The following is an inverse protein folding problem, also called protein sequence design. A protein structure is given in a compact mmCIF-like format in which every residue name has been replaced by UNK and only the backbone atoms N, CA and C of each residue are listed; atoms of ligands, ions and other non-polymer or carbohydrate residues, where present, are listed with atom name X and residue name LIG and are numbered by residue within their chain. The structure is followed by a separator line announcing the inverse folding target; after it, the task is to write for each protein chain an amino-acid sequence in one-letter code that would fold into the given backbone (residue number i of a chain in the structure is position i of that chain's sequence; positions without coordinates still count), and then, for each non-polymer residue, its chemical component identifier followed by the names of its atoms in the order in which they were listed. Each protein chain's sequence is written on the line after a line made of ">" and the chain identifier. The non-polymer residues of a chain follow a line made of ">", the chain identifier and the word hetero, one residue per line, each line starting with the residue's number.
data_IF_662895033692
#
_entry.id   IF_662895033692
#
_cell.length_a   1.000
_cell.length_b   1.000
_cell.length_c   1.000
_cell.angle_alpha   90.00
_cell.angle_beta   90.00
_cell.angle_gamma   90.00
#
_symmetry.space_group_name_H-M   'P 1'
#
loop_
_entity.id
_entity.type
_entity.pdbx_description
1 polymer ?
#
# COMPACT_ATOMS: atom_id res chain seq x y z
N UNK A 1 -1.02 18.84 0.50
CA UNK A 1 -1.44 18.41 2.29
C UNK A 1 -2.80 18.46 2.56
N UNK A 2 -3.33 17.32 2.23
CA UNK A 2 -4.85 17.17 3.20
C UNK A 2 -4.29 16.22 4.59
N UNK A 3 -4.09 17.39 5.13
CA UNK A 3 -4.25 16.82 6.72
C UNK A 3 -5.46 16.48 7.18
N UNK A 4 -5.39 15.09 7.42
CA UNK A 4 -6.70 14.06 7.99
C UNK A 4 -7.70 15.53 8.73
N UNK A 5 -8.51 16.01 8.36
CA UNK A 5 -9.48 16.99 9.26
C UNK A 5 -9.53 16.83 10.50
N UNK A 6 -9.18 17.57 11.20
CA UNK A 6 -9.11 17.61 12.96
C UNK A 6 -11.23 17.03 12.57
N UNK A 7 -11.31 16.17 13.87
CA UNK A 7 -12.85 15.75 13.53
C UNK A 7 -13.85 16.86 14.27
N UNK A 8 -14.98 17.39 13.59
CA UNK A 8 -15.03 18.45 14.43
C UNK A 8 -15.78 17.73 15.84
N UNK A 9 -15.74 18.59 16.90
CA UNK A 9 -16.21 18.38 18.31
C UNK A 9 -17.58 17.82 18.35
N UNK A 10 -18.90 17.92 17.32
CA UNK A 10 -20.05 17.62 17.22
C UNK A 10 -20.01 15.97 16.87
N UNK A 11 -20.59 15.10 18.02
CA UNK A 11 -20.74 13.65 18.01
C UNK A 11 -22.40 13.46 17.34
N UNK A 12 -22.46 12.55 16.00
CA UNK A 12 -24.35 12.14 16.00
C UNK A 12 -23.95 10.06 16.01
N UNK A 13 -25.38 10.28 16.46
CA UNK A 13 -25.33 8.79 17.17
C UNK A 13 -26.60 8.19 16.53
N UNK A 14 -26.68 6.78 15.96
CA UNK A 14 -28.07 6.23 15.40
C UNK A 14 -28.82 5.97 16.83
N UNK A 15 -29.84 6.71 16.72
CA UNK A 15 -30.68 6.12 17.83
C UNK A 15 -31.55 4.87 17.80
N UNK A 16 -32.02 5.00 16.58
CA UNK A 16 -32.68 4.10 15.54
C UNK A 16 -32.71 4.38 13.96
N UNK A 17 -32.99 3.32 13.30
CA UNK A 17 -33.19 2.70 12.11
C UNK A 17 -32.56 1.53 11.77
N UNK A 18 -31.86 1.54 10.55
CA UNK A 18 -31.36 0.18 9.99
C UNK A 18 -31.35 -1.23 11.01
N UNK A 19 -31.58 -2.44 10.71
CA UNK A 19 -31.85 -3.38 11.67
C UNK A 19 -30.55 -4.20 11.54
N UNK A 20 -29.38 -4.25 10.57
CA UNK A 20 -28.20 -4.89 10.47
C UNK A 20 -27.11 -4.06 11.38
N UNK A 21 -25.89 -4.80 11.83
CA UNK A 21 -25.00 -4.59 12.75
C UNK A 21 -24.09 -3.75 11.83
N UNK A 22 -23.59 -2.66 12.34
CA UNK A 22 -22.89 -1.44 12.33
C UNK A 22 -22.62 -0.17 13.01
N UNK A 23 -21.50 0.46 12.92
CA UNK A 23 -22.00 2.11 13.15
C UNK A 23 -21.81 2.83 11.69
N UNK A 24 -22.42 4.15 12.55
CA UNK A 24 -22.23 5.11 11.06
C UNK A 24 -21.28 4.87 10.19
N UNK A 25 -20.00 4.89 11.04
CA UNK A 25 -18.70 4.99 10.18
C UNK A 25 -18.63 3.65 9.32
N UNK A 26 -19.03 2.21 9.87
CA UNK A 26 -19.15 1.63 8.57
C UNK A 26 -19.96 1.39 7.91
N UNK A 27 -21.02 2.26 7.99
CA UNK A 27 -21.90 2.36 6.66
C UNK A 27 -21.62 3.22 5.75
N UNK A 28 -20.60 4.59 5.94
CA UNK A 28 -20.11 5.06 5.71
C UNK A 28 -18.88 4.30 4.42
N UNK A 29 -17.89 3.79 5.10
CA UNK A 29 -17.00 3.09 4.78
C UNK A 29 -17.40 1.91 3.60
N UNK A 30 -18.26 1.13 3.98
CA UNK A 30 -19.08 0.42 3.14
C UNK A 30 -19.33 1.18 1.77
N UNK A 31 -20.77 2.33 1.68
CA UNK A 31 -21.13 2.62 0.62
C UNK A 31 -19.30 3.89 -0.21
N UNK A 32 -18.53 4.24 0.43
CA UNK A 32 -17.50 4.97 0.01
C UNK A 32 -17.00 3.92 -1.03
N UNK A 33 -16.66 2.58 -0.16
CA UNK A 33 -15.25 0.68 -0.85
C UNK A 33 -16.72 0.76 -2.26
N UNK A 34 -17.88 0.59 -2.61
CA UNK A 34 -19.37 0.19 -3.03
C UNK A 34 -18.87 1.54 -4.38
N UNK A 35 -19.26 2.83 -3.58
CA UNK A 35 -18.98 3.92 -4.95
C UNK A 35 -17.72 3.78 -5.92
N UNK A 36 -16.35 3.96 -5.32
CA UNK A 36 -15.21 3.44 -5.76
C UNK A 36 -15.02 2.15 -6.43
N UNK A 37 -15.40 1.27 -6.28
CA UNK A 37 -15.71 -0.03 -7.07
C UNK A 37 -16.42 0.03 -7.87
N UNK A 38 -17.64 0.80 -7.98
CA UNK A 38 -18.32 1.09 -9.25
C UNK A 38 -17.88 1.79 -10.22
N UNK A 39 -17.14 2.90 -10.13
CA UNK A 39 -16.43 3.56 -10.99
C UNK A 39 -15.29 2.66 -11.69
N UNK A 40 -14.77 2.03 -11.09
CA UNK A 40 -13.33 1.13 -11.31
C UNK A 40 -13.98 0.09 -13.05
N UNK A 41 -15.28 -0.53 -12.26
CA UNK A 41 -15.62 -1.52 -12.90
C UNK A 41 -16.41 -0.61 -14.26
N UNK A 42 -16.93 -0.07 -14.02
CA UNK A 42 -17.43 1.25 -15.48
C UNK A 42 -16.57 1.55 -16.04
N UNK A 43 -15.68 2.37 -15.54
CA UNK A 43 -14.34 2.81 -16.20
C UNK A 43 -13.74 1.64 -17.05
N UNK A 44 -13.31 0.81 -16.19
CA UNK A 44 -12.20 -0.63 -16.21
C UNK A 44 -10.62 -0.35 -15.95
N UNK A 45 -9.63 -1.28 -16.27
CA UNK A 45 -8.40 -0.06 -15.83
C UNK A 45 -7.87 0.62 -16.92
N UNK A 46 -8.08 0.63 -18.19
CA UNK A 46 -7.95 1.28 -19.07
C UNK A 46 -8.17 2.83 -18.93
N UNK A 47 -9.84 2.44 -18.87
CA UNK A 47 -10.13 4.07 -18.52
C UNK A 47 -9.82 4.46 -17.72
N UNK A 48 -9.75 4.05 -16.18
CA UNK A 48 -9.06 4.45 -14.90
C UNK A 48 -7.49 5.19 -15.38
N UNK A 49 -6.84 4.54 -16.35
CA UNK A 49 -5.25 5.26 -16.45
C UNK A 49 -5.55 6.01 -17.54
N UNK A 50 -6.30 6.24 -18.27
CA UNK A 50 -7.08 7.75 -19.53
C UNK A 50 -7.28 8.42 -18.39
N UNK A 51 -8.15 8.13 -17.86
CA UNK A 51 -8.92 9.42 -16.93
C UNK A 51 -7.56 10.16 -15.81
N UNK A 52 -6.58 9.20 -15.18
CA UNK A 52 -5.53 9.84 -14.56
C UNK A 52 -4.46 10.51 -15.32
N UNK A 53 -4.42 9.91 -16.53
CA UNK A 53 -3.07 9.85 -17.27
C UNK A 53 -2.21 11.38 -16.51
N UNK A 54 -2.52 12.68 -17.07
CA UNK A 54 -2.29 13.96 -16.44
C UNK A 54 -1.76 14.20 -15.10
N UNK A 55 -2.78 13.52 -14.28
CA UNK A 55 -2.43 13.45 -12.46
C UNK A 55 -0.88 12.69 -12.97
N UNK A 56 -0.78 11.28 -13.20
CA UNK A 56 0.11 10.47 -13.15
C UNK A 56 1.32 11.15 -13.43
N UNK A 57 1.44 11.80 -14.92
CA UNK A 57 2.12 12.43 -15.07
C UNK A 57 3.25 13.39 -14.69
N UNK A 58 2.09 14.30 -13.92
CA UNK A 58 2.62 15.30 -12.81
C UNK A 58 3.10 14.38 -11.54
N UNK A 59 2.45 13.24 -10.66
CA UNK A 59 3.40 12.41 -9.89
C UNK A 59 4.35 12.15 -10.26
N UNK A 60 4.15 11.37 -11.35
CA UNK A 60 6.07 10.61 -12.29
C UNK A 60 6.78 11.68 -11.94
N UNK A 61 6.73 13.17 -12.31
CA UNK A 61 7.31 14.19 -12.46
C UNK A 61 8.17 14.51 -10.89
N UNK A 62 7.37 14.35 -10.61
CA UNK A 62 7.60 15.05 -9.51
C UNK A 62 8.73 14.01 -7.95
N UNK A 63 8.24 12.73 -8.30
CA UNK A 63 9.22 11.56 -7.92
C UNK A 63 10.42 11.56 -8.59
N UNK A 64 10.53 12.20 -9.83
CA UNK A 64 11.90 11.96 -10.64
C UNK A 64 12.35 13.19 -10.26
N UNK A 65 11.89 14.31 -10.53
CA UNK A 65 13.13 15.83 -9.46
C UNK A 65 12.90 15.29 -8.05
N UNK A 66 12.30 14.96 -7.52
CA UNK A 66 13.21 14.50 -5.73
C UNK A 66 14.06 13.37 -5.85
N UNK A 67 14.00 12.39 -6.46
CA UNK A 67 14.89 11.26 -6.76
C UNK A 67 16.31 11.97 -7.64
N UNK A 68 16.38 12.94 -8.26
CA UNK A 68 17.32 13.48 -8.65
C UNK A 68 18.01 14.61 -7.94
N UNK A 69 17.18 15.20 -7.19
CA UNK A 69 17.56 16.46 -5.98
C UNK A 69 17.63 15.83 -4.78
N UNK A 70 18.05 14.47 -4.28
CA UNK A 70 18.11 13.69 -3.74
C UNK A 70 19.74 12.81 -3.57
N UNK A 71 20.40 12.96 -4.72
CA UNK A 71 21.66 12.40 -5.01
C UNK A 71 21.80 11.04 -4.47
N UNK A 72 20.79 10.22 -4.82
CA UNK A 72 20.42 9.02 -4.42
C UNK A 72 20.20 8.45 -2.70
N UNK A 73 20.31 9.87 -2.25
CA UNK A 73 19.77 9.84 -0.39
C UNK A 73 18.58 9.23 -0.22
N UNK A 74 18.00 8.26 0.92
CA UNK A 74 16.53 8.05 0.79
C UNK A 74 15.95 8.39 2.56
N UNK A 75 14.83 8.45 2.26
CA UNK A 75 14.50 8.92 4.26
C UNK A 75 13.45 7.31 4.47
N UNK A 76 13.51 6.63 5.25
CA UNK A 76 12.59 6.04 6.18
C UNK A 76 11.38 6.05 7.25
N UNK A 77 10.55 5.33 6.89
CA UNK A 77 9.26 5.51 7.72
C UNK A 77 8.43 3.84 7.66
N UNK A 78 8.49 3.67 9.38
CA UNK A 78 7.66 2.23 9.30
C UNK A 78 6.72 2.14 9.99
N UNK A 79 5.64 1.80 9.19
CA UNK A 79 3.92 1.36 9.89
C UNK A 79 4.55 -0.48 10.67
N UNK A 80 3.81 -0.44 11.75
CA UNK A 80 4.17 -1.81 12.43
C UNK A 80 2.49 -2.42 12.73
N UNK A 81 1.85 -3.50 12.11
CA UNK A 81 0.56 -3.73 12.32
C UNK A 81 0.89 -5.23 13.35
N UNK A 82 -0.07 -5.48 14.13
CA UNK A 82 -0.24 -6.92 14.89
C UNK A 82 -1.41 -7.54 14.38
N UNK A 83 -1.30 -8.71 13.68
CA UNK A 83 -2.02 -9.60 13.64
C UNK A 83 -2.40 -10.73 14.30
N UNK A 84 -3.72 -11.00 14.81
CA UNK A 84 -4.04 -11.98 15.27
C UNK A 84 -4.85 -13.13 14.68
N UNK A 85 -5.26 -14.13 14.99
CA UNK A 85 -5.79 -15.73 14.49
C UNK A 85 -5.17 -15.73 13.00
N UNK A 86 -4.54 -15.45 12.47
CA UNK A 86 -3.45 -15.88 10.99
C UNK A 86 -2.27 -15.99 11.42
N UNK A 87 -1.33 -16.52 10.83
CA UNK A 87 -0.02 -16.95 10.89
C UNK A 87 0.58 -16.21 9.88
N UNK A 88 1.93 -15.84 9.83
CA UNK A 88 2.66 -14.96 8.60
C UNK A 88 2.22 -15.56 7.54
N UNK A 89 2.83 -17.06 7.13
CA UNK A 89 3.02 -18.13 6.07
C UNK A 89 1.35 -18.43 5.75
N UNK A 90 0.79 -18.49 5.95
CA UNK A 90 -1.04 -18.39 5.75
C UNK A 90 -0.96 -17.19 4.87
N UNK A 91 -0.76 -16.00 5.66
CA UNK A 91 -0.90 -14.94 5.10
C UNK A 91 0.22 -14.59 3.65
N UNK A 92 1.02 -14.54 3.73
CA UNK A 92 1.61 -14.38 2.60
C UNK A 92 1.64 -15.67 1.30
N UNK A 93 1.33 -16.91 1.77
CA UNK A 93 0.73 -17.77 1.30
C UNK A 93 -0.80 -17.24 0.13
N UNK A 94 -1.48 -16.47 0.73
CA UNK A 94 -2.81 -15.83 0.62
C UNK A 94 -2.26 -14.91 -0.51
N UNK A 95 -1.44 -13.94 -0.40
CA UNK A 95 -0.86 -12.86 -0.67
C UNK A 95 -0.01 -13.25 -2.09
N UNK A 96 0.50 -14.36 -2.26
CA UNK A 96 1.57 -15.05 -3.53
C UNK A 96 0.21 -15.70 -4.21
N UNK A 97 -0.46 -15.56 -4.11
CA UNK A 97 -2.18 -16.03 -5.15
C UNK A 97 -2.52 -14.74 -5.40
N UNK A 98 -3.34 -13.93 -4.41
CA UNK A 98 -3.17 -12.79 -5.17
C UNK A 98 -2.80 -11.81 -6.32
N UNK A 99 -1.51 -11.95 -6.26
CA UNK A 99 -0.95 -11.51 -6.84
C UNK A 99 -0.16 -12.14 -8.25
N UNK A 100 -0.68 -13.48 -8.23
CA UNK A 100 -0.59 -14.58 -9.29
C UNK A 100 -1.41 -14.55 -10.06
N UNK A 101 -2.69 -13.71 -9.45
CA UNK A 101 -4.23 -13.86 -10.36
C UNK A 101 -4.95 -13.05 -10.54
N UNK A 102 -6.03 -13.12 -9.28
CA UNK A 102 -7.20 -11.59 -9.96
C UNK A 102 -6.30 -10.59 -9.21
N UNK A 103 -6.43 -9.18 -9.75
CA UNK A 103 -6.19 -7.98 -9.45
C UNK A 103 -7.39 -7.23 -8.61
N UNK A 104 -8.68 -8.07 -8.21
CA UNK A 104 -9.63 -7.03 -7.58
C UNK A 104 -9.37 -7.23 -5.83
N UNK A 105 -8.77 -8.79 -5.16
CA UNK A 105 -8.31 -8.05 -3.91
C UNK A 105 -7.30 -7.32 -3.85
N UNK A 106 -6.66 -7.37 -4.45
CA UNK A 106 -5.29 -6.40 -4.67
C UNK A 106 -5.82 -4.63 -4.90
N UNK A 107 -6.49 -4.25 -5.45
CA UNK A 107 -7.80 -3.69 -5.64
C UNK A 107 -8.59 -2.66 -4.49
N UNK A 108 -8.95 -3.28 -3.75
CA UNK A 108 -10.10 -3.58 -2.83
C UNK A 108 -9.09 -3.14 -1.40
N UNK A 109 -7.95 -3.46 -1.54
CA UNK A 109 -7.26 -3.43 -0.40
C UNK A 109 -7.25 -1.95 0.05
N UNK A 110 -7.26 -0.91 -0.49
CA UNK A 110 -7.00 0.71 -0.49
C UNK A 110 -8.08 1.39 -1.86
N UNK A 111 -8.69 2.41 -1.27
CA UNK A 111 -9.89 2.92 -2.17
C UNK A 111 -8.66 4.21 -3.23
N UNK A 112 -7.06 4.12 -2.77
CA UNK A 112 -6.47 5.11 -3.88
C UNK A 112 -5.36 3.91 -4.59
N UNK A 113 -6.14 2.60 -4.60
CA UNK A 113 -5.32 1.48 -5.28
C UNK A 113 -6.20 1.83 -7.05
N UNK A 114 -5.53 2.45 -8.10
CA UNK A 114 -6.12 2.74 -9.29
C UNK A 114 -5.75 1.32 -10.15
N UNK A 115 -4.67 1.03 -10.33
CA UNK A 115 -4.56 -0.13 -10.69
C UNK A 115 -3.31 -0.64 -10.66
N UNK A 116 -3.16 -2.52 -10.31
CA UNK A 116 -2.21 -3.10 -9.58
C UNK A 116 -2.31 -4.34 -10.95
N UNK A 117 -1.55 -5.29 -11.36
CA UNK A 117 -1.16 -6.03 -12.06
C UNK A 117 0.40 -6.09 -13.00
N UNK A 118 0.75 -6.81 -13.52
CA UNK A 118 2.12 -7.33 -14.60
C UNK A 118 1.45 -6.63 -15.80
N UNK A 119 2.23 -6.01 -16.15
CA UNK A 119 2.51 -5.72 -17.99
C UNK A 119 4.13 -6.04 -18.22
N UNK A 120 4.27 -5.72 -19.96
CA UNK A 120 5.17 -6.03 -20.31
C UNK A 120 6.59 -5.10 -19.79
N UNK A 121 6.61 -4.09 -19.03
CA UNK A 121 7.58 -3.57 -18.34
C UNK A 121 7.92 -4.60 -16.94
N UNK A 122 7.03 -4.81 -15.99
CA UNK A 122 6.67 -5.61 -14.67
C UNK A 122 5.48 -5.38 -14.04
N UNK A 123 5.62 -5.87 -13.11
CA UNK A 123 4.19 -5.51 -11.90
C UNK A 123 3.99 -3.95 -11.40
N UNK A 124 3.39 -3.55 -12.16
CA UNK A 124 3.07 -2.13 -11.75
C UNK A 124 1.87 -1.87 -11.42
N UNK A 125 1.87 -0.59 -10.18
CA UNK A 125 1.67 -0.34 -9.39
C UNK A 125 1.04 1.20 -9.98
N UNK A 126 -0.70 1.73 -9.90
CA UNK A 126 -1.09 3.01 -9.92
C UNK A 126 -1.96 3.27 -8.40
N UNK A 127 -0.82 4.66 -7.90
CA UNK A 127 -2.05 4.45 -6.37
C UNK A 127 -1.31 5.96 -6.02
N UNK A 128 -1.70 6.68 -5.00
CA UNK A 128 -1.16 8.16 -4.17
C UNK A 128 0.35 7.65 -3.72
N UNK A 129 1.19 8.44 -3.80
CA UNK A 129 2.01 8.80 -3.44
C UNK A 129 2.10 10.19 -2.54
N UNK A 130 1.72 10.46 -1.32
CA UNK A 130 1.37 11.59 -0.73
C UNK A 130 0.35 12.19 -1.60
N UNK A 131 -0.16 13.45 -2.25
CA UNK A 131 -0.83 13.93 -2.44
C UNK A 131 -0.92 13.79 -4.65
N UNK A 132 0.27 12.75 -4.44
CA UNK A 132 0.31 12.47 -6.19
C UNK A 132 -0.04 11.23 -6.72
N UNK A 133 -0.64 11.04 -7.65
CA UNK A 133 -1.28 9.52 -8.39
C UNK A 133 -0.03 9.52 -9.17
N UNK A 134 0.71 8.40 -8.71
CA UNK A 134 1.72 7.88 -9.50
C UNK A 134 1.64 6.76 -9.81
N UNK A 135 2.17 6.22 -11.51
CA UNK A 135 2.28 4.83 -11.98
C UNK A 135 4.00 4.51 -11.91
N UNK A 136 4.33 3.83 -11.13
CA UNK A 136 5.90 3.06 -10.44
C UNK A 136 5.88 1.32 -11.19
N UNK A 137 6.44 0.89 -11.03
CA UNK A 137 6.94 -0.53 -11.11
C UNK A 137 7.72 -1.33 -9.87
N UNK A 138 7.36 -2.14 -8.99
CA UNK A 138 8.18 -2.90 -8.29
C UNK A 138 8.59 -4.19 -9.05
N UNK A 139 10.00 -4.22 -8.45
CA UNK A 139 11.24 -4.92 -8.56
C UNK A 139 11.99 -5.41 -7.63
N UNK A 140 12.19 -7.15 -7.73
CA UNK A 140 12.99 -7.58 -7.05
C UNK A 140 11.86 -8.29 -5.79
N UNK A 141 11.13 -8.57 -5.80
CA UNK A 141 9.62 -8.93 -4.57
C UNK A 141 9.60 -10.18 -5.04
N UNK A 142 10.44 -11.11 -3.88
CA UNK A 142 10.66 -12.65 -3.57
C UNK A 142 12.07 -12.79 -4.05
N UNK A 143 13.23 -11.97 -3.95
CA UNK A 143 14.22 -12.26 -4.56
C UNK A 143 15.17 -11.66 -3.72
N UNK A 144 16.35 -12.54 -3.45
CA UNK A 144 17.36 -12.21 -2.36
C UNK A 144 17.94 -11.00 -2.98
N UNK A 145 18.04 -10.22 -3.76
CA UNK A 145 18.56 -9.36 -4.79
C UNK A 145 18.73 -8.22 -5.10
N UNK A 146 18.07 -7.37 -3.13
CA UNK A 146 18.29 -5.94 -3.49
C UNK A 146 19.50 -5.41 -2.48
N UNK A 147 20.97 -5.51 -2.46
CA UNK A 147 21.82 -5.68 -1.57
C UNK A 147 21.65 -4.52 -0.48
N UNK A 148 20.56 -3.29 -1.02
CA UNK A 148 20.61 -1.78 -0.18
C UNK A 148 20.01 -2.47 0.97
N UNK A 149 19.27 -3.35 1.21
CA UNK A 149 18.30 -4.08 1.82
C UNK A 149 19.09 -4.63 2.93
N UNK A 150 20.35 -5.36 2.76
CA UNK A 150 21.03 -5.88 4.09
C UNK A 150 21.94 -5.09 4.68
N UNK A 151 21.69 -3.46 4.30
CA UNK A 151 22.17 -2.53 5.27
C UNK A 151 21.10 -1.69 6.03
N UNK A 152 20.03 -1.65 5.39
CA UNK A 152 19.13 -0.54 6.22
C UNK A 152 19.26 -0.81 7.64
N UNK A 153 18.92 0.03 8.09
CA UNK A 153 19.12 0.59 9.53
C UNK A 153 18.04 0.08 9.90
N UNK A 154 16.46 -0.27 9.40
CA UNK A 154 15.02 -1.11 9.45
C UNK A 154 15.37 -2.58 9.62
N UNK A 155 16.03 -2.88 9.28
CA UNK A 155 16.37 -4.48 8.86
C UNK A 155 16.47 -5.30 10.28
N UNK A 156 15.24 -5.89 10.21
CA UNK A 156 15.45 -7.09 11.78
C UNK A 156 16.31 -8.20 11.73
N UNK A 157 16.27 -8.66 12.99
CA UNK A 157 17.16 -10.04 13.09
C UNK A 157 16.25 -10.87 12.60
N UNK A 158 17.08 -11.53 11.40
CA UNK A 158 15.99 -13.13 11.21
C UNK A 158 16.04 -14.21 11.58
N UNK A 159 16.32 -14.36 12.97
CA UNK A 159 15.55 -14.87 14.03
C UNK A 159 14.14 -14.99 14.34
N UNK A 160 13.96 -13.39 14.46
CA UNK A 160 12.66 -13.16 14.93
C UNK A 160 11.44 -12.72 13.49
N UNK A 161 12.10 -12.24 12.50
CA UNK A 161 11.74 -11.67 11.41
C UNK A 161 12.06 -12.99 10.17
N UNK A 162 11.84 -13.85 9.98
CA UNK A 162 12.16 -15.07 9.02
C UNK A 162 11.65 -14.44 7.70
N UNK A 163 10.28 -14.20 7.37
CA UNK A 163 9.80 -13.72 6.15
C UNK A 163 10.35 -12.14 5.91
N UNK A 164 10.99 -11.76 4.40
CA UNK A 164 11.02 -10.47 3.99
C UNK A 164 10.54 -10.30 2.56
N UNK A 165 10.96 -9.37 2.44
CA UNK A 165 10.43 -9.25 0.75
C UNK A 165 10.87 -7.74 0.99
N UNK A 166 12.04 -7.19 -0.03
CA UNK A 166 12.27 -5.58 -0.59
C UNK A 166 12.12 -5.63 -1.82
N UNK A 167 11.64 -4.36 -2.20
CA UNK A 167 11.48 -3.92 -3.30
C UNK A 167 11.84 -2.61 -3.75
N UNK A 168 12.73 -2.08 -4.89
CA UNK A 168 12.58 -1.04 -5.62
C UNK A 168 11.43 -0.29 -6.35
N UNK A 169 10.77 1.20 -6.12
CA UNK A 169 10.12 1.29 -6.58
C UNK A 169 11.03 1.98 -7.95
N UNK A 170 10.51 2.11 -9.52
CA UNK A 170 10.97 2.06 -10.19
C UNK A 170 9.99 3.49 -11.59
N UNK A 171 10.13 4.23 -11.85
CA UNK A 171 9.68 4.81 -12.77
C UNK A 171 9.46 4.32 -14.45
N UNK A 172 8.81 4.21 -15.11
CA UNK A 172 8.85 3.23 -16.54
C UNK A 172 10.18 3.54 -17.35
N UNK A 173 10.57 4.91 -16.79
CA UNK A 173 12.35 5.09 -17.28
C UNK A 173 13.71 4.76 -16.45
N UNK A 174 13.26 3.85 -15.43
CA UNK A 174 13.84 3.20 -14.86
C UNK A 174 14.31 4.48 -13.58
N UNK A 175 14.18 4.97 -13.58
CA UNK A 175 14.24 6.07 -12.46
C UNK A 175 14.34 5.38 -10.77
N UNK A 176 14.60 5.23 -10.35
CA UNK A 176 14.42 4.44 -8.63
C UNK A 176 13.67 5.74 -8.08
N UNK A 177 12.78 5.99 -7.58
CA UNK A 177 11.64 6.85 -6.65
C UNK A 177 11.92 6.07 -5.61
N UNK A 178 11.29 5.29 -5.00
CA UNK A 178 11.43 4.81 -3.92
C UNK A 178 12.07 2.94 -3.60
N UNK A 179 11.41 2.98 -1.83
CA UNK A 179 12.10 1.73 -1.76
C UNK A 179 11.33 0.90 -0.75
N UNK A 180 10.84 -0.35 -0.88
CA UNK A 180 9.91 -1.09 0.26
C UNK A 180 11.00 -2.45 0.73
N UNK A 181 10.73 -2.21 2.27
CA UNK A 181 11.58 -3.28 3.21
C UNK A 181 10.17 -3.81 3.97
N UNK A 182 9.41 -5.21 3.58
CA UNK A 182 8.37 -5.86 4.47
C UNK A 182 8.97 -7.24 4.92
N UNK A 183 8.68 -6.76 6.31
CA UNK A 183 9.15 -7.97 7.24
C UNK A 183 7.90 -8.82 8.16
N UNK A 184 7.95 -9.68 8.52
CA UNK A 184 6.75 -10.62 9.41
C UNK A 184 7.65 -11.67 10.22
N UNK A 185 7.15 -11.33 11.11
CA UNK A 185 7.60 -12.37 12.57
C UNK A 185 6.31 -13.25 13.30
N UNK A 186 6.26 -14.02 13.43
CA UNK A 186 5.30 -15.18 13.80
C UNK A 186 4.94 -14.62 15.21
N UNK A 187 3.93 -14.62 16.12
CA UNK A 187 3.57 -14.32 17.62
C UNK A 187 3.01 -15.96 17.56
N UNK A 188 3.07 -15.91 19.32
CA UNK A 188 2.56 -17.27 19.45
C UNK A 188 0.55 -17.68 18.93
N UNK A 189 -0.07 -16.10 18.51
CA UNK A 189 -1.60 -16.22 18.18
C UNK A 189 -1.84 -15.27 17.02
N UNK A 190 -0.48 -14.70 16.17
CA UNK A 190 -0.53 -14.35 14.83
C UNK A 190 0.58 -13.58 14.46
N UNK A 191 1.05 -12.88 13.76
CA UNK A 191 2.12 -11.86 13.23
C UNK A 191 2.42 -10.79 13.78
N UNK A 192 3.48 -9.99 13.90
CA UNK A 192 3.76 -9.05 13.15
C UNK A 192 4.45 -8.70 11.71
N UNK A 193 3.60 -7.19 11.16
CA UNK A 193 4.13 -6.87 9.92
C UNK A 193 4.73 -5.92 9.90
N UNK A 194 6.12 -5.50 10.17
CA UNK A 194 6.74 -4.52 9.70
C UNK A 194 7.24 -4.07 8.59
N UNK A 195 6.74 -2.60 8.09
CA UNK A 195 6.26 -2.38 6.89
C UNK A 195 7.03 -1.26 6.65
N UNK A 196 8.15 -0.87 6.07
CA UNK A 196 8.68 0.16 5.77
C UNK A 196 9.10 0.59 4.40
N UNK A 197 8.62 2.07 4.07
CA UNK A 197 8.79 2.96 3.28
C UNK A 197 9.75 3.18 3.03
N UNK A 198 10.86 3.91 1.49
CA UNK A 198 11.70 4.99 1.69
C UNK A 198 11.60 5.87 0.34
N UNK A 199 11.56 6.85 0.85
CA UNK A 199 11.51 8.15 -0.35
C UNK A 199 12.91 8.93 -0.28
N UNK A 200 13.06 9.52 -1.56
CA UNK A 200 13.78 10.75 -1.83
C UNK A 200 14.48 11.35 -0.54
N UNK A 201 15.31 11.82 0.14
CA UNK A 201 14.92 12.58 1.39
C UNK A 201 14.30 14.46 1.07
N UNK A 202 14.38 14.51 -0.38
CA UNK A 202 14.07 15.91 -0.75
C UNK A 202 11.97 15.70 -0.91
N UNK A 203 11.71 14.29 -1.11
CA UNK A 203 9.91 14.49 -0.94
C UNK A 203 9.78 14.95 0.99
N UNK A 204 8.91 15.97 0.26
CA UNK A 204 8.08 16.87 1.94
C UNK A 204 7.93 15.50 2.64
N UNK A 205 8.11 15.57 4.13
CA UNK A 205 7.82 14.54 5.35
C UNK A 205 6.44 14.13 4.94
N UNK A 206 5.02 14.82 4.51
CA UNK A 206 3.99 14.64 4.50
C UNK A 206 3.93 13.67 3.51
N UNK A 207 5.16 13.59 2.47
CA UNK A 207 4.55 11.84 1.79
C UNK A 207 5.07 10.47 2.34
N UNK A 208 6.02 10.71 2.65
CA UNK A 208 6.02 9.43 4.13
C UNK A 208 5.05 9.20 5.05
N UNK A 209 4.87 10.12 6.05
CA UNK A 209 3.18 9.94 6.57
C UNK A 209 2.23 9.19 5.86
N UNK A 210 1.71 10.30 4.67
CA UNK A 210 0.83 9.69 3.84
C UNK A 210 1.36 8.01 3.40
N UNK A 211 2.32 7.77 3.40
CA UNK A 211 2.39 6.11 2.49
C UNK A 211 2.43 5.09 3.94
N UNK A 212 3.13 5.55 5.24
CA UNK A 212 2.76 5.16 6.16
C UNK A 212 1.12 5.26 6.61
N UNK A 213 0.32 5.67 6.50
CA UNK A 213 -1.39 5.56 6.37
C UNK A 213 -1.61 4.75 5.77
N UNK A 214 -1.20 4.85 4.55
CA UNK A 214 -1.72 4.20 3.45
C UNK A 214 -1.31 2.21 3.51
N UNK A 215 -0.03 1.77 3.94
CA UNK A 215 0.49 0.69 4.86
C UNK A 215 -0.65 0.24 5.76
N UNK A 216 -0.87 0.75 6.81
CA UNK A 216 -1.62 0.69 7.74
C UNK A 216 -2.93 0.44 7.35
N UNK A 217 -3.76 1.16 6.29
CA UNK A 217 -5.10 0.67 5.75
C UNK A 217 -4.86 -0.57 5.02
N UNK A 218 -4.24 -0.49 3.79
CA UNK A 218 -3.58 -1.74 2.57
C UNK A 218 -3.78 -2.79 3.60
N UNK A 219 -2.20 -3.26 4.45
CA UNK A 219 -1.82 -4.25 4.82
C UNK A 219 -3.45 -4.81 5.95
N UNK A 220 -3.72 -4.68 6.66
CA UNK A 220 -5.29 -4.62 7.18
C UNK A 220 -5.85 -5.09 6.47
N UNK A 221 -6.38 -4.18 5.70
CA UNK A 221 -7.66 -4.73 4.77
C UNK A 221 -7.23 -6.33 3.72
N UNK A 222 -5.91 -6.48 3.51
CA UNK A 222 -4.87 -7.47 2.93
C UNK A 222 -5.10 -8.82 3.90
N UNK A 223 -4.45 -8.43 5.37
CA UNK A 223 -4.49 -9.76 6.41
C UNK A 223 -6.27 -10.12 6.72
N UNK A 224 -7.81 -8.88 6.46
CA UNK A 224 -8.56 -9.54 6.47
C UNK A 224 -9.13 -10.20 5.45
N UNK A 225 -8.62 -9.72 4.40
CA UNK A 225 -9.19 -10.62 3.63
C UNK A 225 -8.87 -12.15 3.42
N UNK A 226 -7.11 -12.04 3.69
CA UNK A 226 -6.90 -13.53 3.78
C UNK A 226 -7.55 -14.54 5.14
N UNK A 227 -7.01 -13.71 6.13
CA UNK A 227 -8.61 -14.70 6.87
C UNK A 227 -9.62 -15.04 6.67
N UNK A 228 -10.31 -14.34 6.38
CA UNK A 228 -12.00 -14.47 5.16
C UNK A 228 -11.48 -15.36 4.36
N UNK A 229 -10.60 -15.40 3.53
CA UNK A 229 -10.27 -16.39 2.38
C UNK A 229 -10.18 -17.94 3.13
N UNK A 230 -10.03 -18.23 4.30
CA UNK A 230 -9.78 -19.21 4.67
C UNK A 230 -10.90 -20.47 5.70
N UNK A 231 -12.37 -18.81 5.54
CA UNK A 231 -13.55 -19.11 5.85
C UNK A 231 -14.38 -20.33 4.90
#
# INVERSE_FOLDING_TARGET
>A
MTEIPKAPSVTVALVSGPTGAGSIDDFELFYARRAVERFRTLLGRQGLLDLLAAEIEEGNTFLRESARASGGAFKGGTTVLQATGLTSGEFLAWMDKAFAGDEKPLLSAHPEHYAMGTDDIGARVVENIGPHVASFYMGGWGTDALDWAKDAAELLPESQFPRKMSSNLFLADGTVVGRALIQFGDTADGFTANLTVYFPVTCPDGVLEHHMRHYAVEFRNWIVAAAAARA
#
